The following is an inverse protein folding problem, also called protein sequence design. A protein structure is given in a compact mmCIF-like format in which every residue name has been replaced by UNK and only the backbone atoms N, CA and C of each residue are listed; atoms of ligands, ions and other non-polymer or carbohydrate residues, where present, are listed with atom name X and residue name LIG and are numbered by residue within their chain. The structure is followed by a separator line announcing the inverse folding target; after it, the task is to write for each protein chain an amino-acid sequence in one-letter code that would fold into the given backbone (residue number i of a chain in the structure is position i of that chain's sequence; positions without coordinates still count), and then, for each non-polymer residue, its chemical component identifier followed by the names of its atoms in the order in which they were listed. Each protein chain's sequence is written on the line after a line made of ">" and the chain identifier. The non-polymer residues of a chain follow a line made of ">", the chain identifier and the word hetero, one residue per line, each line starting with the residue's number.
data_IF_455857497838
#
_entry.id   IF_455857497838
#
_cell.length_a   1.000
_cell.length_b   1.000
_cell.length_c   1.000
_cell.angle_alpha   90.00
_cell.angle_beta   90.00
_cell.angle_gamma   90.00
#
_symmetry.space_group_name_H-M   'P 1'
#
loop_
_entity.id
_entity.type
_entity.pdbx_description
1 polymer ?
#
# COMPACT_ATOMS: atom_id res chain seq x y z
N UNK A 1 -11.85 3.14 -41.08
CA UNK A 1 -10.41 3.42 -41.41
C UNK A 1 -10.11 3.67 -39.55
N UNK A 2 -11.24 3.08 -38.48
CA UNK A 2 -11.58 3.99 -37.70
C UNK A 2 -11.49 2.19 -36.56
N UNK A 3 -11.98 1.33 -36.92
CA UNK A 3 -11.58 -0.11 -35.88
C UNK A 3 -9.95 -0.52 -36.01
N UNK A 4 -9.04 -0.15 -36.46
CA UNK A 4 -7.47 -1.01 -36.22
C UNK A 4 -6.92 0.04 -35.42
N UNK A 5 -7.33 1.36 -35.56
CA UNK A 5 -6.80 2.09 -34.01
C UNK A 5 -7.27 1.95 -33.26
N UNK A 6 -7.91 1.87 -32.93
CA UNK A 6 -9.19 1.66 -31.25
C UNK A 6 -8.63 0.24 -30.89
N UNK A 7 -8.52 -0.82 -31.86
CA UNK A 7 -7.77 -2.15 -31.45
C UNK A 7 -6.66 -2.00 -30.80
N UNK A 8 -5.73 -0.89 -31.73
CA UNK A 8 -4.00 -1.09 -31.43
C UNK A 8 -4.10 -0.06 -29.59
N UNK A 9 -5.33 1.06 -29.72
CA UNK A 9 -4.87 1.28 -28.32
C UNK A 9 -5.56 0.41 -27.21
N UNK A 10 -6.42 -0.27 -27.14
CA UNK A 10 -7.12 -1.29 -26.67
C UNK A 10 -5.79 -2.40 -26.05
N UNK A 11 -4.90 -2.47 -27.11
CA UNK A 11 -4.07 -3.89 -26.59
C UNK A 11 -2.80 -2.82 -25.99
N UNK A 12 -2.23 -1.91 -26.72
CA UNK A 12 -1.50 -1.56 -25.44
C UNK A 12 -2.20 -0.97 -24.08
N UNK A 13 -3.49 -0.84 -24.22
CA UNK A 13 -3.83 -0.68 -22.47
C UNK A 13 -3.54 -1.73 -22.24
N UNK A 14 -3.98 -2.58 -21.91
CA UNK A 14 -4.52 -4.11 -21.66
C UNK A 14 -3.22 -4.36 -21.20
N UNK A 15 -2.13 -4.13 -22.28
CA UNK A 15 -0.77 -5.25 -21.90
C UNK A 15 -0.30 -4.03 -20.59
N UNK A 16 -0.26 -2.64 -20.49
CA UNK A 16 0.32 -2.16 -19.72
C UNK A 16 -0.27 -2.46 -18.03
N UNK A 17 -1.50 -2.48 -18.38
CA UNK A 17 -2.01 -2.67 -16.87
C UNK A 17 -2.18 -4.52 -16.59
N UNK A 18 -1.74 -5.23 -17.16
CA UNK A 18 -1.05 -6.57 -16.88
C UNK A 18 -0.02 -6.54 -16.51
N UNK A 19 0.95 -5.86 -17.46
CA UNK A 19 2.03 -5.51 -16.96
C UNK A 19 2.41 -4.98 -15.49
N UNK A 20 1.97 -4.00 -15.15
CA UNK A 20 1.26 -3.28 -13.82
C UNK A 20 0.57 -3.70 -13.07
N UNK A 21 -0.01 -5.02 -13.04
CA UNK A 21 -0.69 -5.84 -11.95
C UNK A 21 0.95 -7.34 -11.76
N UNK A 22 1.50 -7.67 -12.73
CA UNK A 22 2.26 -8.18 -12.63
C UNK A 22 3.56 -7.76 -11.92
N UNK A 23 3.94 -6.77 -12.10
CA UNK A 23 5.31 -5.95 -11.28
C UNK A 23 4.95 -5.33 -9.91
N UNK A 24 3.49 -5.55 -9.36
CA UNK A 24 2.45 -4.87 -8.30
C UNK A 24 2.80 -6.48 -7.54
N UNK A 25 2.44 -7.59 -8.17
CA UNK A 25 1.68 -9.18 -7.42
C UNK A 25 3.65 -9.38 -7.18
N UNK A 26 4.51 -8.71 -7.84
CA UNK A 26 5.98 -9.54 -7.82
C UNK A 26 6.79 -9.05 -6.51
N UNK A 27 6.30 -7.09 -7.23
CA UNK A 27 6.53 -6.58 -5.82
C UNK A 27 6.47 -6.62 -4.38
N UNK A 28 5.39 -7.26 -4.11
CA UNK A 28 4.82 -7.76 -2.85
C UNK A 28 5.64 -9.20 -2.82
N UNK A 29 5.29 -10.30 -3.79
CA UNK A 29 6.52 -11.17 -3.05
C UNK A 29 7.62 -11.21 -3.03
N UNK A 30 8.71 -9.86 -3.42
CA UNK A 30 9.77 -9.89 -3.31
C UNK A 30 9.45 -9.45 -1.67
N UNK A 31 8.79 -8.37 -1.82
CA UNK A 31 8.70 -7.34 -0.15
C UNK A 31 8.45 -8.46 1.19
N UNK A 32 8.10 -9.56 0.68
CA UNK A 32 7.71 -10.63 1.66
C UNK A 32 8.85 -11.84 2.21
N UNK A 33 9.43 -11.66 1.01
CA UNK A 33 10.58 -12.63 1.46
C UNK A 33 12.19 -11.94 1.73
N UNK A 34 11.82 -10.44 1.39
CA UNK A 34 13.14 -9.59 2.25
C UNK A 34 12.72 -9.41 3.89
N UNK A 35 13.83 -9.44 4.80
CA UNK A 35 13.96 -9.39 6.74
C UNK A 35 14.25 -10.31 7.19
N UNK A 36 15.09 -10.38 8.12
CA UNK A 36 15.70 -10.51 9.45
C UNK A 36 16.12 -11.94 9.15
N UNK A 37 15.04 -12.76 9.40
CA UNK A 37 14.94 -14.05 9.06
C UNK A 37 14.88 -14.40 7.29
N UNK A 38 16.03 -15.60 6.82
CA UNK A 38 15.97 -15.82 5.60
C UNK A 38 15.40 -16.60 5.24
N UNK A 39 14.05 -16.46 4.73
CA UNK A 39 13.30 -17.38 4.45
C UNK A 39 13.00 -17.20 2.71
N UNK A 40 12.96 -18.23 2.17
CA UNK A 40 12.81 -18.73 0.66
C UNK A 40 12.02 -18.29 0.40
N UNK A 41 11.79 -17.88 -1.24
CA UNK A 41 10.82 -17.37 -2.03
C UNK A 41 9.43 -18.52 -2.01
N UNK A 42 10.08 -19.86 -2.07
CA UNK A 42 9.48 -21.16 -1.86
C UNK A 42 8.70 -21.22 -0.32
N UNK A 43 9.43 -21.31 -0.11
CA UNK A 43 8.43 -21.15 1.68
C UNK A 43 7.76 -20.26 1.90
N UNK A 44 7.75 -18.64 1.40
CA UNK A 44 7.35 -17.28 1.69
C UNK A 44 5.57 -18.20 0.61
N UNK A 45 6.27 -18.32 -0.70
CA UNK A 45 4.69 -19.06 -1.13
C UNK A 45 4.01 -19.87 -1.13
N UNK A 46 4.60 -21.01 0.29
CA UNK A 46 4.00 -22.03 1.01
C UNK A 46 3.04 -21.37 2.03
N UNK A 47 3.67 -20.70 2.69
CA UNK A 47 3.37 -20.00 4.03
C UNK A 47 2.14 -18.99 3.37
N UNK A 48 1.96 -18.63 2.65
CA UNK A 48 1.32 -17.66 1.90
C UNK A 48 -0.37 -19.01 1.47
N UNK A 49 0.43 -19.80 0.83
CA UNK A 49 -0.68 -20.37 0.29
C UNK A 49 -1.70 -21.43 1.72
N UNK A 50 -0.74 -21.71 2.57
CA UNK A 50 -1.00 -22.55 3.91
C UNK A 50 -1.77 -21.44 4.71
N UNK A 51 -2.03 -20.05 4.75
CA UNK A 51 -2.60 -19.48 5.16
C UNK A 51 -3.79 -19.25 4.33
N UNK A 52 -3.99 -19.46 3.35
CA UNK A 52 -5.12 -19.46 2.42
C UNK A 52 -6.19 -20.62 2.39
N UNK A 53 -5.16 -21.90 3.06
CA UNK A 53 -6.04 -23.04 3.25
C UNK A 53 -5.92 -23.94 1.55
N UNK A 54 -5.14 -23.44 0.85
CA UNK A 54 -4.68 -24.33 -0.38
C UNK A 54 -3.74 -24.93 -0.21
N UNK A 55 -2.54 -25.30 0.43
CA UNK A 55 -1.79 -26.15 0.87
C UNK A 55 -1.87 -26.42 2.54
N UNK A 56 -1.78 -28.13 2.77
CA UNK A 56 -1.01 -28.38 3.93
C UNK A 56 0.52 -28.57 4.39
N UNK A 57 1.36 -27.83 3.56
CA UNK A 57 2.78 -28.09 3.67
C UNK A 57 3.45 -27.78 5.45
N UNK A 58 4.07 -28.46 5.98
CA UNK A 58 4.77 -28.18 6.69
C UNK A 58 5.70 -27.28 7.09
N UNK A 59 5.55 -26.43 7.97
CA UNK A 59 6.03 -25.52 8.24
C UNK A 59 6.18 -24.85 8.99
N UNK A 60 7.69 -23.84 9.92
CA UNK A 60 7.60 -23.24 10.74
C UNK A 60 6.34 -22.41 11.16
N UNK A 61 5.63 -22.69 12.57
CA UNK A 61 4.41 -21.57 12.76
C UNK A 61 4.88 -20.53 13.24
N UNK A 62 6.54 -20.16 13.46
CA UNK A 62 7.14 -18.97 13.75
C UNK A 62 7.01 -18.08 12.04
N UNK A 63 7.78 -18.78 10.88
CA UNK A 63 7.84 -18.67 9.77
C UNK A 63 6.43 -17.99 9.22
N UNK A 64 5.68 -19.01 9.27
CA UNK A 64 4.14 -18.37 8.90
C UNK A 64 3.70 -17.09 9.45
N UNK A 65 3.73 -17.09 10.84
CA UNK A 65 3.02 -15.75 11.82
C UNK A 65 3.84 -15.02 10.87
N UNK A 66 5.47 -14.58 10.78
CA UNK A 66 5.92 -13.95 10.23
C UNK A 66 5.66 -12.90 9.15
N UNK A 67 4.89 -14.30 8.21
CA UNK A 67 4.99 -14.14 6.92
C UNK A 67 3.43 -13.22 7.05
N UNK A 68 2.76 -13.85 7.42
CA UNK A 68 1.38 -13.07 7.51
C UNK A 68 1.01 -11.89 8.11
N UNK A 69 1.26 -11.65 9.45
CA UNK A 69 1.30 -10.82 10.26
C UNK A 69 1.97 -9.45 10.33
N UNK A 70 3.42 -10.12 9.68
CA UNK A 70 4.27 -8.50 9.71
C UNK A 70 4.77 -8.57 8.43
N UNK A 71 5.26 -9.25 7.49
CA UNK A 71 5.68 -8.92 5.91
C UNK A 71 4.32 -9.08 5.35
N UNK A 72 3.29 -9.73 5.02
CA UNK A 72 2.38 -9.45 4.03
C UNK A 72 1.33 -8.11 4.46
N UNK A 73 1.20 -7.86 5.32
CA UNK A 73 -0.09 -6.86 6.39
C UNK A 73 0.82 -5.60 6.04
N UNK A 74 2.21 -5.74 5.69
CA UNK A 74 3.03 -4.20 5.82
C UNK A 74 3.13 -4.08 3.71
N UNK A 75 3.47 -4.97 3.12
CA UNK A 75 3.43 -5.28 1.76
C UNK A 75 1.89 -4.59 1.54
N UNK A 76 1.37 -5.31 1.69
CA UNK A 76 -0.10 -4.34 1.03
C UNK A 76 -0.53 -3.40 2.33
N UNK A 77 -0.09 -2.49 3.06
CA UNK A 77 -0.45 -1.01 3.36
C UNK A 77 0.63 -0.43 2.44
N UNK A 78 1.87 -0.78 2.33
CA UNK A 78 2.67 0.04 1.21
C UNK A 78 2.08 0.16 -0.17
N UNK A 79 1.41 -1.36 -0.80
CA UNK A 79 0.85 -1.21 -1.99
C UNK A 79 -0.35 0.12 -1.79
N UNK A 80 -1.09 -0.23 -0.87
CA UNK A 80 -2.32 0.85 -0.81
C UNK A 80 -1.99 1.96 -0.45
N UNK A 81 -0.78 2.26 0.11
CA UNK A 81 -0.73 3.75 0.38
C UNK A 81 -0.02 4.41 -0.67
N UNK A 82 0.49 3.69 -1.53
CA UNK A 82 1.37 3.98 -2.46
C UNK A 82 -0.27 4.26 -3.99
N UNK A 83 -0.51 3.42 -4.02
CA UNK A 83 -1.56 3.49 -5.42
C UNK A 83 -2.58 4.98 -4.81
N UNK A 84 -2.81 5.26 -3.15
CA UNK A 84 -3.12 6.42 -2.45
C UNK A 84 -3.22 7.67 -3.10
N UNK A 85 -1.64 7.73 -3.21
CA UNK A 85 -0.10 8.70 -3.69
C UNK A 85 -0.43 8.87 -4.50
N UNK A 86 -0.33 7.87 -5.73
CA UNK A 86 -0.52 7.75 -6.70
C UNK A 86 -1.33 8.71 -7.59
N UNK A 87 -2.78 7.85 -6.78
CA UNK A 87 -4.32 8.41 -7.25
C UNK A 87 -4.41 9.67 -6.93
N UNK A 88 -3.73 10.41 -6.16
CA UNK A 88 -4.22 12.17 -5.31
C UNK A 88 -3.03 12.93 -6.20
N UNK A 89 -1.93 12.78 -6.50
CA UNK A 89 -0.90 13.08 -7.34
C UNK A 89 -1.59 13.82 -8.69
N UNK A 90 -1.58 12.61 -9.61
CA UNK A 90 -2.23 12.55 -10.74
C UNK A 90 -3.87 13.30 -11.11
N UNK A 91 -4.62 13.70 -9.78
CA UNK A 91 -5.82 13.88 -9.57
C UNK A 91 -5.19 16.21 -9.92
N UNK A 92 -4.27 16.16 -8.83
CA UNK A 92 -4.06 17.28 -8.42
C UNK A 92 -3.23 17.90 -9.40
N UNK A 93 -2.06 17.10 -10.24
CA UNK A 93 -1.58 17.51 -11.70
C UNK A 93 -2.80 18.01 -12.62
N UNK A 94 -3.92 17.27 -12.64
CA UNK A 94 -4.57 17.33 -13.73
C UNK A 94 -5.81 18.87 -13.44
N UNK A 95 -6.02 18.95 -12.03
CA UNK A 95 -6.40 20.21 -11.39
C UNK A 95 -5.84 21.41 -11.57
N UNK A 96 -4.34 22.00 -11.09
CA UNK A 96 -3.48 22.54 -11.10
C UNK A 96 -2.87 22.51 -12.51
N UNK A 97 -3.25 21.43 -13.84
CA UNK A 97 -2.51 21.47 -15.01
C UNK A 97 -0.62 21.85 -14.89
N UNK A 98 -0.73 21.44 -13.88
CA UNK A 98 0.76 21.28 -13.48
C UNK A 98 1.50 20.14 -13.27
N UNK A 99 2.38 19.89 -13.43
CA UNK A 99 3.75 18.40 -13.64
C UNK A 99 3.96 18.31 -12.17
N UNK A 100 4.44 19.59 -11.27
CA UNK A 100 5.20 19.75 -10.38
C UNK A 100 4.17 19.23 -9.03
N UNK A 101 2.71 19.59 -9.31
CA UNK A 101 2.19 19.78 -7.82
C UNK A 101 2.33 18.57 -7.23
N UNK A 102 1.91 18.66 -5.85
CA UNK A 102 2.06 17.55 -5.12
C UNK A 102 1.11 17.35 -3.89
N UNK A 103 0.83 16.60 -3.64
CA UNK A 103 -0.63 16.25 -2.33
C UNK A 103 -0.12 16.94 -1.30
N UNK A 104 1.08 16.97 -0.81
CA UNK A 104 1.57 17.32 0.74
C UNK A 104 1.10 19.01 1.05
N UNK A 105 0.73 19.91 -0.56
CA UNK A 105 0.79 21.05 -0.15
C UNK A 105 -0.88 21.56 0.50
N UNK A 106 -2.10 20.83 0.66
CA UNK A 106 -2.79 20.82 0.92
C UNK A 106 -3.22 20.87 2.14
N UNK A 107 -2.38 20.68 3.12
CA UNK A 107 -2.28 21.10 4.52
C UNK A 107 -2.55 19.93 5.64
N UNK A 108 -3.13 18.75 4.87
CA UNK A 108 -3.49 17.25 4.73
C UNK A 108 -2.47 16.50 6.10
N UNK A 109 -1.36 16.94 5.72
CA UNK A 109 -0.13 15.93 6.13
C UNK A 109 0.46 16.49 7.63
N UNK A 110 0.24 18.04 7.57
CA UNK A 110 0.43 19.08 8.79
C UNK A 110 -0.45 18.31 9.76
N UNK A 111 -1.75 18.77 9.27
CA UNK A 111 -3.22 18.00 10.42
C UNK A 111 -3.18 16.38 10.75
N UNK A 112 -2.42 15.79 9.53
CA UNK A 112 -1.82 14.44 10.49
C UNK A 112 -1.33 14.66 11.55
N UNK A 113 -0.02 15.08 11.16
CA UNK A 113 1.13 14.58 12.17
C UNK A 113 0.88 15.68 13.57
N UNK A 114 0.17 16.90 13.03
CA UNK A 114 -0.72 17.40 14.51
C UNK A 114 -1.89 16.82 15.44
N UNK A 115 -2.05 15.77 14.64
CA UNK A 115 -2.96 14.60 15.30
C UNK A 115 -2.37 13.92 16.05
N UNK A 116 -1.33 13.17 15.36
CA UNK A 116 -0.57 11.85 15.84
C UNK A 116 -0.27 12.84 17.03
N UNK A 117 0.59 13.75 16.89
CA UNK A 117 1.26 14.69 18.01
C UNK A 117 0.59 14.88 19.06
N UNK A 118 -0.47 15.07 18.92
CA UNK A 118 -1.87 15.46 20.40
C UNK A 118 -2.39 14.36 21.04
N UNK A 119 -2.24 12.89 20.00
CA UNK A 119 -2.61 11.77 20.92
C UNK A 119 -1.45 10.88 21.91
N UNK A 120 -0.25 11.28 21.23
CA UNK A 120 1.46 10.67 21.38
C UNK A 120 1.74 11.67 22.41
N UNK A 121 1.91 12.74 22.28
CA UNK A 121 2.40 13.60 23.90
C UNK A 121 1.83 14.26 24.72
N UNK A 122 0.21 14.84 24.21
CA UNK A 122 -0.81 15.63 24.78
C UNK A 122 -1.59 14.70 25.64
N UNK A 123 -1.63 13.40 25.10
CA UNK A 123 -2.32 12.17 25.92
C UNK A 123 -3.73 12.35 25.27
N UNK A 124 -4.50 13.18 24.30
CA UNK A 124 -5.84 13.09 23.68
C UNK A 124 -6.11 11.79 23.23
N UNK A 125 -7.09 11.41 24.30
CA UNK A 125 -8.07 10.44 24.17
C UNK A 125 -7.42 9.22 24.99
N UNK A 126 -6.39 9.25 26.15
CA UNK A 126 -6.82 8.29 27.26
C UNK A 126 -6.28 7.56 26.90
N UNK A 127 -5.61 6.61 26.19
CA UNK A 127 -5.39 5.54 25.04
C UNK A 127 -6.43 4.46 24.50
N UNK A 128 -7.53 5.16 24.99
CA UNK A 128 -9.50 4.90 24.35
C UNK A 128 -8.97 5.20 22.45
N UNK A 129 -8.16 6.43 22.06
CA UNK A 129 -8.06 6.85 20.93
C UNK A 129 -6.62 6.23 19.88
N UNK A 130 -6.66 5.31 18.87
CA UNK A 130 -5.51 4.94 18.29
C UNK A 130 -4.82 5.88 17.84
N UNK A 131 -3.63 5.91 17.49
CA UNK A 131 -2.44 7.07 17.06
C UNK A 131 -2.78 6.99 15.65
N UNK A 132 -3.55 5.90 14.68
CA UNK A 132 -4.31 5.87 13.42
C UNK A 132 -5.42 6.80 13.02
N UNK A 133 -6.05 7.13 14.35
CA UNK A 133 -7.41 7.96 14.41
C UNK A 133 -6.86 9.39 15.03
N UNK A 134 -6.12 9.52 15.78
CA UNK A 134 -5.42 10.77 16.32
C UNK A 134 -5.37 11.67 14.60
N UNK A 135 -4.20 10.73 13.97
CA UNK A 135 -3.83 11.60 13.00
C UNK A 135 -4.86 11.64 11.98
N UNK A 136 -5.93 10.99 11.87
CA UNK A 136 -6.73 10.95 10.44
C UNK A 136 -7.76 12.07 10.90
N UNK A 137 -8.10 12.49 11.96
CA UNK A 137 -8.98 13.44 12.63
C UNK A 137 -7.98 14.91 12.44
N UNK A 138 -6.94 14.82 12.52
CA UNK A 138 -6.05 15.83 12.24
C UNK A 138 -6.17 16.41 11.11
N UNK A 139 -6.20 15.09 10.50
CA UNK A 139 -6.31 15.29 8.73
C UNK A 139 -7.06 15.88 8.58
N UNK A 140 -8.47 15.20 8.69
CA UNK A 140 -9.38 16.16 8.41
C UNK A 140 -10.13 17.55 8.48
N UNK A 141 -9.77 18.00 9.88
CA UNK A 141 -9.84 19.07 10.68
C UNK A 141 -8.87 20.05 10.03
N UNK A 142 -7.64 19.84 9.18
CA UNK A 142 -6.64 20.80 8.36
C UNK A 142 -7.41 21.04 7.00
N UNK A 143 -8.34 20.07 6.64
CA UNK A 143 -8.77 20.29 4.85
C UNK A 143 -10.07 21.57 5.45
#
# INVERSE_FOLDING_TARGET
>A
MTTAETERGTFGLALLLTFGLVALAFAIAVATAIGDYSIGLGTVFLAVTNGLGLTGAEISPIEQSVVWNLRLSRALVAALAGAGLSICGAILQALLRNALAEPFVLGVSAGASTGAVSVIVLGVGAGGLSLSLGAFAGAFSAF
#
